data_IF_620726473610
#
_entry.id   IF_620726473610
#
_cell.length_a   1.000
_cell.length_b   1.000
_cell.length_c   1.000
_cell.angle_alpha   90.00
_cell.angle_beta   90.00
_cell.angle_gamma   90.00
#
_symmetry.space_group_name_H-M   'P 1'
#
loop_
_entity.id
_entity.type
_entity.pdbx_description
1 polymer ?
#
# COMPACT_ATOMS: atom_id res chain seq x y z
N UNK A 1 3.57 20.66 4.01
CA UNK A 1 2.17 21.18 3.95
C UNK A 1 2.09 22.43 3.00
N UNK A 2 1.42 22.13 2.06
CA UNK A 2 1.20 23.49 0.38
C UNK A 2 -0.01 24.26 0.71
N UNK A 3 -0.80 24.17 1.88
CA UNK A 3 -1.81 25.21 1.83
C UNK A 3 -1.55 26.47 2.63
N UNK A 4 -2.42 27.09 2.71
CA UNK A 4 -2.16 28.37 3.81
C UNK A 4 -1.98 28.09 4.81
N UNK A 5 -1.39 28.93 5.47
CA UNK A 5 -0.47 29.17 6.48
C UNK A 5 -1.15 28.94 7.60
N UNK A 6 -2.31 29.58 8.05
CA UNK A 6 -3.24 29.08 8.53
C UNK A 6 -4.01 28.40 9.08
N UNK A 7 -3.77 26.80 8.61
CA UNK A 7 -4.65 25.95 8.46
C UNK A 7 -3.84 24.92 8.14
N UNK A 8 -2.58 25.27 8.37
CA UNK A 8 -1.59 24.12 8.88
C UNK A 8 -1.84 23.37 9.90
N UNK A 9 -1.67 22.13 9.69
CA UNK A 9 -2.22 20.98 10.72
C UNK A 9 -1.07 20.89 12.09
N UNK A 10 -0.92 20.29 12.71
CA UNK A 10 -0.10 19.70 13.43
C UNK A 10 0.67 18.98 12.44
N UNK A 11 2.19 18.21 12.69
CA UNK A 11 2.89 17.53 12.46
C UNK A 11 2.01 15.58 12.80
N UNK A 12 1.90 15.14 11.66
CA UNK A 12 1.11 13.96 11.75
C UNK A 12 1.84 13.17 12.72
N UNK A 13 0.98 12.67 13.63
CA UNK A 13 1.22 11.56 15.05
C UNK A 13 0.43 10.09 14.55
N UNK A 14 0.85 9.60 12.82
CA UNK A 14 0.22 8.41 12.80
C UNK A 14 1.11 7.23 13.57
N UNK A 15 0.19 5.86 14.10
CA UNK A 15 0.82 5.04 14.52
C UNK A 15 2.15 4.48 14.69
N UNK A 16 2.58 4.53 13.58
CA UNK A 16 3.93 3.57 13.13
C UNK A 16 4.78 5.09 13.42
N UNK A 17 4.51 5.88 13.39
CA UNK A 17 5.67 7.75 14.33
C UNK A 17 5.51 7.22 15.96
N UNK A 18 4.68 6.63 16.20
CA UNK A 18 4.59 6.85 18.16
C UNK A 18 4.64 5.36 18.76
N UNK A 19 4.79 4.53 18.12
CA UNK A 19 5.71 3.45 18.67
C UNK A 19 7.20 3.50 18.77
N UNK A 20 7.57 2.34 19.78
CA UNK A 20 9.10 2.39 19.81
C UNK A 20 10.30 1.78 18.53
N UNK A 21 11.28 2.47 18.89
CA UNK A 21 12.12 2.47 17.82
C UNK A 21 12.12 1.10 17.09
N UNK A 22 12.53 0.20 17.98
CA UNK A 22 12.29 -1.37 18.30
C UNK A 22 11.06 -1.75 17.53
N UNK A 23 10.30 -1.15 17.33
CA UNK A 23 8.30 -1.84 16.61
C UNK A 23 8.77 -1.14 15.52
N UNK A 24 9.24 -0.75 14.59
CA UNK A 24 9.27 0.37 13.36
C UNK A 24 10.12 0.18 12.32
N UNK A 25 10.28 -0.49 11.61
CA UNK A 25 11.09 -0.19 10.02
C UNK A 25 10.76 0.97 9.07
N UNK A 26 11.84 1.73 8.92
CA UNK A 26 11.50 2.69 7.71
C UNK A 26 12.60 2.96 6.68
N UNK A 27 12.40 2.78 5.54
CA UNK A 27 13.15 3.00 4.76
C UNK A 27 12.87 3.96 3.63
N UNK A 28 13.32 4.47 2.74
CA UNK A 28 13.23 5.75 1.50
C UNK A 28 14.03 5.24 0.38
N UNK A 29 13.42 5.04 -0.75
CA UNK A 29 14.14 4.88 -2.16
C UNK A 29 13.47 6.11 -2.97
N UNK A 30 14.07 6.67 -3.85
CA UNK A 30 13.85 7.74 -5.12
C UNK A 30 13.42 6.54 -6.29
N UNK A 31 12.41 7.13 -6.51
CA UNK A 31 11.70 6.28 -8.08
C UNK A 31 11.12 7.35 -8.71
N UNK A 32 11.62 7.05 -10.18
CA UNK A 32 11.72 7.61 -11.11
C UNK A 32 10.91 7.60 -12.02
N UNK A 33 9.63 7.81 -11.40
CA UNK A 33 8.24 8.24 -11.98
C UNK A 33 7.63 9.18 -11.14
N UNK A 34 6.32 9.17 -12.15
CA UNK A 34 5.43 10.28 -11.47
C UNK A 34 4.82 9.45 -10.13
N UNK A 35 4.46 10.61 -9.22
CA UNK A 35 4.03 9.81 -7.97
C UNK A 35 2.44 9.09 -7.96
N UNK A 36 1.69 9.24 -8.74
CA UNK A 36 0.35 8.72 -9.25
C UNK A 36 0.60 7.36 -9.70
N UNK A 37 1.47 7.25 -10.30
CA UNK A 37 1.85 5.69 -11.12
C UNK A 37 3.08 5.04 -10.00
N UNK A 38 3.22 5.12 -9.13
CA UNK A 38 3.51 4.32 -8.09
C UNK A 38 2.24 4.60 -6.57
N UNK A 39 1.61 5.19 -5.97
CA UNK A 39 0.97 5.16 -5.26
C UNK A 39 -0.58 4.32 -6.25
N UNK A 40 -0.84 4.41 -7.24
CA UNK A 40 -1.55 2.97 -7.95
C UNK A 40 -1.11 2.06 -8.06
N UNK A 41 -0.28 1.76 -7.98
CA UNK A 41 0.15 0.47 -7.78
C UNK A 41 0.76 -0.29 -6.49
N UNK A 42 0.89 0.88 -5.33
CA UNK A 42 0.28 0.38 -4.11
C UNK A 42 -1.10 0.22 -4.26
N UNK A 43 -1.86 0.60 -4.11
CA UNK A 43 -3.69 0.81 -4.53
C UNK A 43 -4.08 -0.49 -4.92
N UNK A 44 -3.34 -0.76 -6.08
CA UNK A 44 -3.60 -2.22 -6.94
C UNK A 44 -3.39 -3.36 -6.15
N UNK A 45 -4.54 -4.24 -5.42
CA UNK A 45 -4.61 -5.51 -5.27
C UNK A 45 -4.14 -6.42 -5.85
N UNK A 46 -4.52 -6.74 -7.09
CA UNK A 46 -4.83 -7.56 -8.10
C UNK A 46 -3.45 -8.06 -8.70
N UNK A 47 -2.60 -6.84 -9.13
CA UNK A 47 -0.85 -6.95 -9.48
C UNK A 47 0.25 -8.27 -8.68
N UNK A 48 -0.41 -7.74 -7.36
CA UNK A 48 0.75 -8.86 -6.39
C UNK A 48 0.41 -10.72 -6.51
N UNK A 49 -0.51 -10.89 -7.38
CA UNK A 49 -1.11 -12.38 -8.01
C UNK A 49 -0.37 -13.14 -8.98
N UNK A 50 0.67 -11.52 -9.81
CA UNK A 50 1.28 -11.97 -11.20
C UNK A 50 2.62 -11.19 -10.80
N UNK A 51 2.98 -9.98 -10.79
CA UNK A 51 3.77 -9.80 -10.58
C UNK A 51 4.75 -10.63 -9.13
N UNK A 52 4.70 -10.39 -8.15
CA UNK A 52 5.12 -10.72 -6.90
C UNK A 52 5.00 -12.47 -6.38
N UNK A 53 4.42 -13.23 -7.81
CA UNK A 53 4.16 -14.75 -7.74
C UNK A 53 5.44 -15.36 -7.77
N UNK A 54 5.36 -16.22 -6.53
CA UNK A 54 6.53 -17.29 -6.19
C UNK A 54 6.18 -18.59 -6.39
N UNK A 55 6.91 -19.79 -7.66
CA UNK A 55 6.19 -20.75 -7.52
C UNK A 55 6.63 -21.82 -6.59
N UNK A 56 7.30 -21.63 -5.48
CA UNK A 56 7.30 -22.31 -4.65
C UNK A 56 6.11 -22.40 -3.49
N UNK A 57 5.49 -21.79 -3.63
CA UNK A 57 4.41 -20.97 -2.96
C UNK A 57 4.33 -19.98 -2.05
N UNK A 58 3.38 -19.47 -1.11
CA UNK A 58 3.39 -18.41 -0.58
C UNK A 58 3.57 -18.84 1.03
N UNK A 59 3.82 -18.03 2.06
CA UNK A 59 4.15 -18.36 3.12
C UNK A 59 2.70 -17.92 3.91
N UNK A 60 1.93 -17.51 3.48
CA UNK A 60 0.18 -17.59 3.92
C UNK A 60 -0.83 -18.48 3.33
N UNK A 61 -0.88 -19.57 4.40
CA UNK A 61 -2.02 -20.52 3.59
C UNK A 61 -3.38 -20.43 2.99
N UNK A 62 -4.61 -19.14 3.87
CA UNK A 62 -5.36 -18.88 3.47
C UNK A 62 -5.39 -18.28 2.39
N UNK A 63 -4.17 -17.06 2.08
CA UNK A 63 -3.76 -15.89 0.73
C UNK A 63 -3.59 -16.74 -0.15
N UNK A 64 -2.96 -18.33 -0.27
CA UNK A 64 -2.63 -19.14 -0.80
C UNK A 64 -3.93 -20.00 -1.65
N UNK A 65 -4.60 -20.27 -0.80
CA UNK A 65 -6.07 -21.16 -1.55
C UNK A 65 -7.00 -20.09 -1.87
N UNK A 66 -6.81 -19.05 -1.48
CA UNK A 66 -7.68 -18.18 -2.12
C UNK A 66 -7.30 -17.33 -3.57
N UNK A 67 -5.81 -17.20 -3.48
CA UNK A 67 -5.10 -17.03 -4.86
C UNK A 67 -5.31 -18.33 -5.38
N UNK A 68 -5.51 -19.51 -5.45
CA UNK A 68 -5.54 -21.02 -6.10
C UNK A 68 -6.96 -20.96 -6.63
N UNK A 69 -7.85 -20.08 -5.97
CA UNK A 69 -9.64 -20.30 -6.61
C UNK A 69 -9.82 -19.18 -7.25
N UNK A 70 -9.14 -18.35 -7.21
CA UNK A 70 -9.09 -16.47 -7.85
C UNK A 70 -7.95 -15.69 -8.26
N UNK A 71 -7.74 -15.48 -8.74
CA UNK A 71 -6.77 -14.61 -9.26
C UNK A 71 -6.75 -13.25 -9.65
N UNK A 72 -8.19 -13.03 -9.44
CA UNK A 72 -8.98 -11.41 -9.85
C UNK A 72 -9.52 -11.70 -8.20
N UNK A 73 -9.42 -10.48 -7.35
CA UNK A 73 -10.05 -9.96 -5.94
C UNK A 73 -11.35 -9.14 -6.58
N UNK A 74 -12.75 -9.07 -6.09
CA UNK A 74 -13.32 -8.28 -5.80
C UNK A 74 -13.14 -7.44 -5.20
N UNK A 75 -13.21 -6.09 -5.73
CA UNK A 75 -12.86 -4.79 -4.75
C UNK A 75 -13.36 -4.18 -4.27
N UNK A 76 -13.93 -4.13 -3.06
CA UNK A 76 -14.94 -2.93 -2.57
C UNK A 76 -14.56 -1.96 -2.08
N UNK A 77 -15.09 -0.55 -2.02
CA UNK A 77 -14.40 1.19 -1.74
C UNK A 77 -15.40 1.07 -0.91
N UNK A 78 -14.74 2.05 0.01
CA UNK A 78 -15.73 2.74 1.23
C UNK A 78 -15.24 3.56 1.78
N UNK A 79 -15.94 5.09 0.82
CA UNK A 79 -15.32 6.12 1.23
C UNK A 79 -15.50 6.91 2.82
N UNK A 80 -14.70 7.73 3.23
CA UNK A 80 -14.52 8.22 4.24
C UNK A 80 -14.29 9.56 3.91
N UNK A 81 -14.01 10.59 5.33
CA UNK A 81 -13.71 11.59 5.39
C UNK A 81 -11.80 12.18 5.11
N UNK A 82 -10.86 11.20 5.46
CA UNK A 82 -10.02 10.94 5.41
C UNK A 82 -9.15 11.16 2.98
N UNK A 83 -9.99 9.75 2.57
CA UNK A 83 -10.13 9.15 1.46
C UNK A 83 -10.79 8.09 1.44
N UNK A 84 -10.48 7.10 1.63
CA UNK A 84 -11.62 5.70 1.66
C UNK A 84 -10.59 4.77 2.15
N UNK A 85 -11.30 3.88 2.77
CA UNK A 85 -11.22 2.10 2.90
C UNK A 85 -11.38 0.70 1.93
N UNK A 86 -10.61 0.05 1.71
CA UNK A 86 -11.23 -0.83 0.74
C UNK A 86 -10.38 -2.11 1.11
N UNK A 87 -10.95 -3.00 0.21
CA UNK A 87 -10.95 -4.62 0.63
C UNK A 87 -10.79 -5.32 -0.78
N UNK A 88 -9.37 -6.01 -1.03
CA UNK A 88 -9.77 -6.86 -2.20
C UNK A 88 -9.79 -8.36 -1.08
N UNK A 89 -11.07 -9.09 -2.03
CA UNK A 89 -11.96 -10.33 -1.50
C UNK A 89 -12.31 -11.05 -2.14
N UNK A 90 -11.48 -12.41 -2.28
CA UNK A 90 -11.01 -13.46 -2.80
C UNK A 90 -11.57 -14.87 -2.00
N UNK A 91 -13.24 -15.52 -2.78
CA UNK A 91 -13.49 -16.65 -2.27
C UNK A 91 -12.62 -17.67 -1.91
N UNK A 92 -12.65 -18.84 -0.44
CA UNK A 92 -11.82 -19.67 -0.36
C UNK A 92 -12.20 -21.01 -0.66
N UNK A 93 -13.65 -20.86 -0.45
CA UNK A 93 -14.53 -22.02 -0.75
C UNK A 93 -15.80 -21.37 0.01
N UNK A 94 -17.28 -22.37 -0.13
CA UNK A 94 -18.27 -22.04 0.41
C UNK A 94 -18.01 -22.14 1.80
N UNK A 95 -17.91 -23.14 2.36
CA UNK A 95 -17.44 -23.55 3.95
C UNK A 95 -16.24 -22.69 4.70
N UNK A 96 -14.84 -22.33 4.20
CA UNK A 96 -14.17 -21.60 4.48
C UNK A 96 -14.46 -19.84 4.46
N UNK A 97 -14.96 -19.38 2.78
CA UNK A 97 -15.80 -18.31 3.25
C UNK A 97 -14.29 -17.39 2.60
N UNK A 98 -14.45 -16.05 3.11
CA UNK A 98 -14.03 -15.16 1.84
C UNK A 98 -12.25 -14.30 2.47
N UNK A 99 -11.36 -15.10 1.81
CA UNK A 99 -10.44 -14.11 2.53
C UNK A 99 -10.38 -12.88 2.11
N UNK A 100 -10.27 -11.56 3.08
CA UNK A 100 -10.72 -10.40 3.29
C UNK A 100 -9.40 -9.75 3.22
N UNK A 101 -8.72 -8.58 2.88
CA UNK A 101 -7.71 -7.86 2.94
C UNK A 101 -8.06 -6.54 2.50
N UNK A 102 -7.85 -5.77 3.96
CA UNK A 102 -8.44 -3.68 3.62
C UNK A 102 -6.88 -3.26 3.92
N UNK A 103 -7.62 -1.79 3.14
CA UNK A 103 -6.65 -1.34 3.45
C UNK A 103 -6.90 0.26 3.84
N UNK A 104 -6.11 1.19 3.91
CA UNK A 104 -6.22 2.79 3.87
C UNK A 104 -5.97 3.86 2.59
N UNK A 105 -6.47 4.08 2.29
CA UNK A 105 -5.82 5.31 1.59
C UNK A 105 -6.32 6.45 2.07
N UNK A 106 -5.24 7.20 2.44
CA UNK A 106 -5.23 8.46 3.25
C UNK A 106 -4.63 9.63 2.49
N UNK A 107 -5.41 10.19 1.71
CA UNK A 107 -5.36 11.71 0.93
C UNK A 107 -3.78 12.33 1.90
N UNK A 108 -3.00 12.78 0.79
CA UNK A 108 -2.77 12.54 -0.26
C UNK A 108 -2.55 11.14 -1.23
N UNK A 109 -1.60 10.59 -0.19
CA UNK A 109 -0.03 10.00 -0.81
C UNK A 109 -0.13 8.82 0.05
N UNK A 110 -0.63 8.67 1.22
CA UNK A 110 -0.97 7.67 2.03
C UNK A 110 -1.48 6.28 2.13
N UNK A 111 -0.73 5.26 1.79
CA UNK A 111 -1.51 4.03 2.04
C UNK A 111 -0.93 2.78 3.18
N UNK A 112 -1.98 2.25 4.04
CA UNK A 112 -1.71 1.37 4.97
C UNK A 112 -2.45 0.32 4.82
N UNK A 113 -1.56 -1.06 4.70
CA UNK A 113 -1.55 -2.38 3.99
C UNK A 113 -1.22 -3.20 5.46
N UNK A 114 -2.42 -4.55 5.32
CA UNK A 114 -2.10 -5.31 6.24
C UNK A 114 -0.30 -5.80 6.17
N UNK A 115 0.39 -6.56 7.24
CA UNK A 115 1.39 -7.29 7.19
C UNK A 115 1.36 -8.79 7.84
N UNK A 116 0.34 -8.86 8.07
CA UNK A 116 -0.02 -10.13 8.84
C UNK A 116 0.12 -11.99 8.25
N UNK A 117 1.34 -11.92 7.99
CA UNK A 117 1.85 -13.18 6.97
C UNK A 117 1.98 -14.21 8.13
N UNK A 118 0.66 -14.63 7.94
CA UNK A 118 0.61 -15.94 8.94
C UNK A 118 0.32 -16.39 10.54
N UNK A 119 1.39 -15.73 10.79
CA UNK A 119 0.93 -15.54 12.34
C UNK A 119 0.91 -14.66 13.34
N UNK A 120 1.35 -13.13 12.56
CA UNK A 120 2.00 -12.12 13.03
C UNK A 120 0.51 -10.62 13.17
N UNK A 121 -0.18 -11.21 13.92
CA UNK A 121 -1.40 -10.31 14.04
C UNK A 121 -0.67 -9.01 14.76
N UNK A 122 -1.52 -7.92 14.81
CA UNK A 122 -0.13 -6.86 15.61
C UNK A 122 0.11 -6.43 14.61
N UNK A 123 0.58 -6.39 13.27
CA UNK A 123 1.08 -5.53 12.67
C UNK A 123 0.56 -4.94 10.87
N UNK A 124 1.48 -3.88 10.97
CA UNK A 124 1.05 -3.15 9.46
C UNK A 124 2.01 -2.56 8.80
N UNK A 125 1.99 -2.19 7.63
CA UNK A 125 3.08 -1.89 6.96
C UNK A 125 2.18 -0.80 5.98
N UNK A 126 3.21 0.33 5.09
CA UNK A 126 2.56 1.15 4.60
C UNK A 126 3.31 2.17 3.61
N UNK A 127 3.33 2.92 2.67
CA UNK A 127 4.09 3.60 2.15
C UNK A 127 3.18 4.82 1.98
N UNK A 128 4.36 5.76 1.20
CA UNK A 128 4.14 7.04 1.02
C UNK A 128 4.89 7.60 -0.29
N UNK A 129 3.81 8.21 -1.34
CA UNK A 129 4.64 8.95 -2.49
C UNK A 129 5.15 9.85 -2.83
N UNK A 130 5.54 10.76 -2.05
CA UNK A 130 5.84 12.00 -2.04
C UNK A 130 6.45 12.59 -3.19
N UNK A 131 6.20 13.31 -3.84
CA UNK A 131 6.38 14.38 -5.17
C UNK A 131 7.83 15.17 -5.02
N UNK A 132 8.70 14.59 -5.37
CA UNK A 132 9.89 15.54 -5.83
C UNK A 132 9.90 16.87 -6.37
N UNK A 133 9.36 16.44 -7.99
CA UNK A 133 9.05 17.06 -8.76
C UNK A 133 8.04 15.96 -9.84
N UNK A 134 7.55 16.14 -10.91
CA UNK A 134 6.14 15.51 -11.91
C UNK A 134 7.15 14.33 -12.53
N UNK A 135 8.67 13.97 -11.92
CA UNK A 135 8.76 13.06 -13.19
C UNK A 135 9.18 11.87 -12.11
N UNK A 136 9.70 12.29 -10.53
CA UNK A 136 10.46 12.04 -9.57
C UNK A 136 9.66 11.92 -8.37
N UNK A 137 9.99 10.66 -7.86
CA UNK A 137 8.77 10.35 -6.44
C UNK A 137 9.97 10.10 -5.13
N UNK A 138 9.92 10.31 -3.73
CA UNK A 138 10.50 9.71 -2.93
C UNK A 138 9.46 8.88 -2.37
N UNK A 139 9.86 6.99 -2.40
CA UNK A 139 9.06 6.67 -1.66
C UNK A 139 9.24 6.12 -0.25
N UNK A 140 8.37 6.29 0.60
CA UNK A 140 8.69 5.82 2.26
C UNK A 140 7.95 4.75 1.73
N UNK A 141 8.88 3.60 2.94
CA UNK A 141 8.16 2.34 2.90
C UNK A 141 8.37 1.76 4.66
N UNK A 142 7.38 2.21 5.65
CA UNK A 142 7.27 1.59 6.81
C UNK A 142 6.79 0.10 7.37
N UNK A 143 6.84 -0.51 7.79
CA UNK A 143 6.77 -1.49 8.76
C UNK A 143 6.43 -1.56 10.21
N UNK A 144 5.30 -1.75 11.04
CA UNK A 144 5.55 -1.73 12.70
C UNK A 144 4.60 -2.76 13.05
N UNK A 145 4.36 -2.80 14.71
CA UNK A 145 4.46 -3.59 15.28
C UNK A 145 3.30 -2.40 16.51
N UNK A 146 1.52 -2.81 16.49
CA UNK A 146 0.88 -2.40 17.58
C UNK A 146 0.49 -3.27 18.85
N UNK A 147 0.96 -4.45 18.82
CA UNK A 147 0.31 -5.40 19.74
C UNK A 147 1.08 -5.04 21.22
N UNK A 148 2.46 -4.42 20.51
CA UNK A 148 3.41 -4.15 22.25
C UNK A 148 4.56 -5.05 22.23
N UNK A 149 4.69 -6.04 20.76
CA UNK A 149 5.77 -6.82 20.78
C UNK A 149 6.53 -5.91 19.99
N UNK A 150 8.49 -6.35 19.91
CA UNK A 150 9.15 -5.05 19.11
C UNK A 150 9.38 -6.27 17.93
N UNK A 151 9.39 -5.93 16.97
CA UNK A 151 10.21 -6.25 15.50
C UNK A 151 11.44 -7.16 15.70
N UNK A 152 11.21 -8.83 15.32
CA UNK A 152 11.82 -9.49 15.68
C UNK A 152 13.34 -9.21 14.66
N UNK A 153 14.40 -10.03 15.38
CA UNK A 153 15.96 -9.38 14.71
C UNK A 153 15.54 -10.24 13.14
N UNK A 154 15.31 -10.80 12.59
CA UNK A 154 14.96 -11.09 11.31
C UNK A 154 14.24 -10.48 10.80
N UNK A 155 13.03 -9.67 10.91
CA UNK A 155 12.25 -8.78 10.21
C UNK A 155 13.09 -7.68 10.58
N UNK A 156 13.83 -6.63 11.51
CA UNK A 156 14.52 -5.87 11.48
C UNK A 156 16.10 -6.21 10.26
N UNK A 157 16.53 -7.43 10.14
CA UNK A 157 17.05 -7.80 9.27
C UNK A 157 16.67 -7.65 7.98
N UNK A 158 15.29 -8.48 8.07
CA UNK A 158 14.72 -8.24 6.31
C UNK A 158 14.15 -6.69 5.65
N UNK A 159 14.11 -5.70 6.63
CA UNK A 159 13.96 -4.72 6.70
C UNK A 159 15.31 -3.78 6.33
N UNK A 160 16.24 -4.01 7.06
CA UNK A 160 17.63 -3.67 6.01
C UNK A 160 18.19 -4.27 5.30
N UNK A 161 17.83 -5.11 4.70
CA UNK A 161 18.35 -6.40 3.89
C UNK A 161 18.00 -6.24 2.81
N UNK A 162 16.70 -5.54 2.47
CA UNK A 162 16.21 -5.46 1.18
C UNK A 162 15.02 -6.22 0.45
N UNK A 163 15.15 -7.29 1.40
CA UNK A 163 14.00 -8.48 0.48
C UNK A 163 12.46 -7.95 0.45
N UNK A 164 12.32 -6.38 1.07
CA UNK A 164 11.50 -5.33 0.06
C UNK A 164 12.29 -3.82 0.79
N UNK A 165 13.42 -3.77 1.54
CA UNK A 165 13.58 -2.32 1.59
C UNK A 165 15.63 -2.70 1.74
N UNK A 166 16.17 -2.21 1.30
CA UNK A 166 17.49 -1.69 1.69
C UNK A 166 18.85 -2.18 0.91
N UNK A 167 18.90 -3.82 0.37
CA UNK A 167 19.74 -3.86 0.04
C UNK A 167 20.32 -2.95 -0.88
N UNK A 168 19.58 -2.97 -2.28
CA UNK A 168 19.76 -1.71 -3.24
C UNK A 168 20.01 -0.38 -3.14
N UNK A 169 19.53 0.13 -2.01
CA UNK A 169 19.04 1.76 -1.63
C UNK A 169 20.93 1.48 -1.17
N UNK A 170 20.99 2.95 -1.75
CA UNK A 170 22.19 3.51 -1.77
C UNK A 170 22.12 4.87 -1.36
N UNK A 171 22.39 4.99 -0.15
CA UNK A 171 21.50 6.02 0.95
C UNK A 171 22.80 7.77 0.81
N UNK A 172 23.93 6.84 0.65
CA UNK A 172 25.45 8.39 -0.17
C UNK A 172 24.76 8.99 -1.46
N UNK A 173 23.98 8.61 -2.38
CA UNK A 173 23.78 9.32 -3.31
C UNK A 173 22.07 9.55 -3.06
N UNK A 174 21.74 9.88 -1.88
CA UNK A 174 20.18 10.62 -1.73
C UNK A 174 19.37 9.44 -2.16
N UNK A 175 18.96 8.32 -1.46
CA UNK A 175 18.25 7.31 -1.56
C UNK A 175 18.01 6.26 -2.76
N UNK A 176 19.05 6.70 -4.04
CA UNK A 176 19.07 6.13 -5.10
C UNK A 176 19.13 4.62 -5.06
N UNK A 177 18.43 3.33 -5.64
CA UNK A 177 18.68 2.46 -5.51
C UNK A 177 19.60 1.62 -6.49
N UNK A 178 20.66 0.79 -6.07
CA UNK A 178 21.19 -0.18 -7.22
C UNK A 178 20.66 -0.41 -8.60
N UNK A 179 19.15 -0.96 -8.35
CA UNK A 179 18.45 -1.73 -9.18
C UNK A 179 17.77 -0.44 -10.18
N UNK A 180 18.02 -0.79 -11.25
CA UNK A 180 17.63 0.48 -11.56
C UNK A 180 17.45 -0.01 -13.30
N UNK A 181 16.52 0.75 -14.45
CA UNK A 181 16.51 0.40 -15.93
C UNK A 181 17.71 0.60 -16.43
N UNK A 182 18.99 0.88 -16.14
CA UNK A 182 20.40 0.78 -16.73
C UNK A 182 21.07 -0.49 -16.46
N UNK A 183 20.61 -1.31 -15.38
CA UNK A 183 20.83 -2.82 -14.83
C UNK A 183 19.82 -3.81 -15.22
N UNK A 184 18.60 -3.54 -15.62
CA UNK A 184 17.43 -4.32 -16.42
C UNK A 184 16.92 -4.58 -14.37
N UNK A 185 16.97 -4.01 -13.46
CA UNK A 185 16.78 -4.26 -12.20
C UNK A 185 17.59 -5.37 -11.85
N UNK A 186 18.32 -6.04 -12.14
CA UNK A 186 19.09 -7.24 -11.53
C UNK A 186 18.23 -8.48 -11.85
N UNK A 187 17.53 -8.46 -12.93
CA UNK A 187 16.45 -9.87 -13.34
C UNK A 187 17.24 -10.80 -13.49
N UNK A 188 17.06 -11.86 -13.10
CA UNK A 188 17.70 -13.45 -13.34
C UNK A 188 16.54 -13.76 -14.25
N UNK A 189 17.12 -14.52 -15.13
CA UNK A 189 16.01 -15.03 -15.88
C UNK A 189 15.88 -16.64 -16.32
N UNK A 190 17.14 -16.98 -15.47
CA UNK A 190 17.00 -18.52 -14.53
C UNK A 190 16.24 -18.62 -13.66
N UNK A 191 15.79 -17.15 -12.88
CA UNK A 191 15.23 -17.41 -11.62
C UNK A 191 13.45 -16.99 -11.97
N UNK A 192 13.37 -16.24 -13.00
CA UNK A 192 12.17 -16.02 -13.61
C UNK A 192 11.35 -17.32 -13.85
N UNK A 193 12.27 -18.35 -14.80
CA UNK A 193 11.59 -19.28 -15.11
C UNK A 193 11.44 -20.59 -14.57
N UNK A 194 12.39 -20.36 -13.15
CA UNK A 194 11.70 -21.58 -12.03
C UNK A 194 11.53 -21.30 -11.16
N UNK A 195 11.81 -19.94 -10.31
CA UNK A 195 11.53 -19.74 -8.83
C UNK A 195 9.96 -18.53 -8.70
N UNK A 196 10.29 -17.49 -9.64
CA UNK A 196 9.48 -16.27 -9.36
C UNK A 196 8.95 -15.94 -10.91
N UNK A 197 8.05 -14.95 -10.69
CA UNK A 197 7.27 -14.56 -12.13
C UNK A 197 8.01 -13.46 -12.94
N UNK A 198 8.68 -12.69 -12.22
CA UNK A 198 9.55 -11.38 -12.82
C UNK A 198 11.17 -11.68 -12.70
N UNK A 199 11.64 -12.77 -11.42
CA UNK A 199 12.99 -13.04 -11.95
C UNK A 199 13.99 -11.81 -11.15
N UNK A 200 13.30 -10.77 -10.39
CA UNK A 200 13.73 -9.73 -9.72
C UNK A 200 13.67 -9.70 -8.36
N UNK A 201 14.52 -9.39 -7.57
CA UNK A 201 14.74 -9.80 -5.99
C UNK A 201 14.16 -8.65 -5.49
N UNK A 202 13.37 -8.80 -4.52
CA UNK A 202 12.71 -7.89 -3.55
C UNK A 202 11.71 -7.43 -4.14
N UNK A 203 10.43 -7.42 -3.99
CA UNK A 203 8.50 -7.00 -3.77
C UNK A 203 8.98 -5.49 -3.99
N UNK A 204 9.75 -4.38 -3.71
CA UNK A 204 9.16 -2.69 -3.86
C UNK A 204 10.15 -3.16 -5.35
N UNK A 205 10.84 -3.93 -5.51
CA UNK A 205 12.05 -3.65 -6.56
C UNK A 205 11.26 -3.87 -7.74
N UNK A 206 10.10 -4.46 -7.80
CA UNK A 206 9.45 -5.43 -8.79
C UNK A 206 8.22 -4.05 -9.38
N UNK A 207 8.16 -4.12 -8.07
CA UNK A 207 7.16 -2.39 -8.76
C UNK A 207 7.48 -1.46 -8.82
N UNK A 208 9.04 -1.21 -8.70
CA UNK A 208 9.37 0.26 -9.40
C UNK A 208 9.95 -0.19 -10.97
N UNK A 209 10.60 -1.34 -11.07
CA UNK A 209 11.02 -2.14 -12.59
C UNK A 209 9.61 -1.73 -13.03
N UNK A 210 8.34 -1.83 -12.98
CA UNK A 210 7.53 -2.03 -13.88
C UNK A 210 6.94 -0.40 -13.69
N UNK A 211 6.58 0.18 -12.32
CA UNK A 211 6.24 1.64 -12.69
C UNK A 211 7.14 2.23 -13.18
N UNK A 212 8.65 2.45 -13.21
CA UNK A 212 9.46 3.15 -13.72
C UNK A 212 9.44 2.96 -15.34
N UNK A 213 9.71 1.92 -15.79
CA UNK A 213 9.41 1.61 -17.60
C UNK A 213 8.30 1.84 -18.41
N UNK A 214 7.58 1.91 -17.34
CA UNK A 214 6.00 2.61 -17.85
C UNK A 214 6.40 4.64 -18.67
N UNK A 215 7.64 4.86 -18.42
CA UNK A 215 8.24 6.31 -17.95
C UNK A 215 7.78 7.01 -17.63
N UNK A 216 8.47 8.08 -17.26
CA UNK A 216 8.25 9.34 -15.86
C UNK A 216 7.02 9.71 -16.20
N UNK A 217 6.31 9.87 -16.65
CA UNK A 217 4.80 10.21 -16.86
C UNK A 217 4.09 9.15 -17.51
N UNK A 218 3.10 7.82 -17.29
CA UNK A 218 2.36 7.05 -18.36
C UNK A 218 1.67 7.82 -19.13
N UNK A 219 1.37 7.23 -20.26
CA UNK A 219 0.37 7.81 -21.04
C UNK A 219 -0.76 7.08 -20.90
N UNK A 220 -1.41 8.29 -20.20
CA UNK A 220 -3.11 7.62 -19.96
C UNK A 220 -4.37 7.41 -20.59
N UNK A 221 -3.90 8.06 -21.79
CA UNK A 221 -4.69 7.50 -23.42
C UNK A 221 -4.81 6.08 -23.46
N UNK A 222 -3.39 5.14 -22.85
CA UNK A 222 -3.47 3.61 -23.49
C UNK A 222 -4.28 2.92 -22.33
N UNK A 223 -4.87 3.67 -21.37
CA UNK A 223 -5.44 2.68 -19.71
C UNK A 223 -6.60 2.23 -20.13
N UNK A 224 -6.83 0.79 -20.04
CA UNK A 224 -8.23 0.29 -19.75
C UNK A 224 -8.44 0.09 -18.35
N UNK A 225 -9.05 0.79 -17.77
CA UNK A 225 -9.29 0.38 -15.97
C UNK A 225 -10.75 -0.39 -15.94
N UNK A 226 -10.73 -1.74 -15.32
CA UNK A 226 -11.42 -2.67 -15.07
C UNK A 226 -12.17 -2.79 -13.71
N UNK A 227 -13.19 -3.61 -12.98
CA UNK A 227 -13.60 -3.72 -12.15
C UNK A 227 -12.90 -3.91 -11.12
N UNK A 228 -11.35 -4.41 -10.79
CA UNK A 228 -10.86 -4.46 -9.77
C UNK A 228 -9.66 -3.21 -10.10
N UNK A 229 -9.79 -1.87 -10.69
CA UNK A 229 -9.40 -1.20 -10.42
C UNK A 229 -10.28 0.70 -9.75
N UNK A 230 -11.15 -0.22 -9.03
CA UNK A 230 -12.21 0.75 -8.73
C UNK A 230 -11.38 1.10 -7.08
N UNK A 231 -10.93 1.01 -7.16
CA UNK A 231 -9.70 1.54 -5.66
C UNK A 231 -9.08 3.05 -6.34
N UNK A 232 -8.60 3.00 -7.69
CA UNK A 232 -7.89 3.13 -8.47
C UNK A 232 -8.20 4.98 -8.89
N UNK A 233 -9.37 4.23 -9.27
CA UNK A 233 -10.57 4.99 -9.55
C UNK A 233 -10.98 6.41 -8.87
N UNK A 234 -11.33 5.54 -7.87
CA UNK A 234 -11.67 6.14 -6.08
C UNK A 234 -10.47 7.69 -6.28
N UNK A 235 -9.41 6.93 -6.10
CA UNK A 235 -8.18 7.90 -5.84
C UNK A 235 -8.04 8.72 -6.33
N UNK A 236 -8.23 8.94 -8.23
CA UNK A 236 -7.87 9.66 -8.71
C UNK A 236 -9.31 10.75 -8.62
N UNK A 237 -10.32 10.05 -8.44
CA UNK A 237 -11.88 11.48 -7.84
C UNK A 237 -11.57 11.84 -6.99
N UNK A 238 -11.41 11.00 -6.00
CA UNK A 238 -10.71 12.03 -4.80
C UNK A 238 -9.43 13.13 -4.48
N UNK A 239 -8.78 12.41 -5.74
CA UNK A 239 -7.39 13.69 -5.32
C UNK A 239 -7.86 14.70 -6.36
N UNK A 240 -8.81 14.47 -7.06
CA UNK A 240 -9.20 15.66 -8.23
C UNK A 240 -9.53 16.58 -7.69
N UNK A 241 -10.50 16.29 -6.66
CA UNK A 241 -11.74 17.39 -6.28
C UNK A 241 -10.59 17.39 -5.20
N UNK A 242 -9.83 16.99 -4.28
CA UNK A 242 -9.08 17.42 -3.63
C UNK A 242 -8.55 18.76 -3.96
N UNK A 243 -7.81 18.44 -5.26
CA UNK A 243 -7.33 20.13 -6.06
C UNK A 243 -8.00 21.04 -6.22
N UNK A 244 -9.73 20.70 -6.51
CA UNK A 244 -10.35 21.66 -6.52
C UNK A 244 -10.79 22.43 -5.42
N UNK A 245 -11.15 21.71 -4.46
CA UNK A 245 -11.31 21.98 -3.09
C UNK A 245 -10.07 23.50 -2.70
N UNK A 246 -8.97 22.66 -2.54
CA UNK A 246 -7.55 23.72 -2.01
C UNK A 246 -7.99 24.78 -3.51
N UNK A 247 -8.05 25.22 -4.57
CA UNK A 247 -7.82 26.01 -5.41
C UNK A 247 -9.48 26.87 -5.24
N UNK A 248 -10.45 26.33 -4.18
CA UNK A 248 -11.61 26.69 -4.11
C UNK A 248 -11.27 27.52 -2.30
N UNK A 249 -9.92 27.58 -1.96
CA UNK A 249 -9.89 27.40 -0.35
C UNK A 249 -10.22 27.15 0.87
N UNK A 250 -10.59 25.78 0.33
CA UNK A 250 -11.82 25.11 1.27
C UNK A 250 -10.37 23.77 1.91
N UNK A 251 -11.01 22.99 2.39
CA UNK A 251 -9.81 22.27 3.42
C UNK A 251 -9.95 20.60 3.14
N UNK A 252 -8.59 20.10 2.04
CA UNK A 252 -8.77 18.82 1.10
C UNK A 252 -8.68 17.74 2.42
N UNK A 253 -9.79 16.30 1.97
CA UNK A 253 -9.39 15.46 2.83
C UNK A 253 -7.81 14.85 3.52
N UNK A 254 -8.05 14.12 4.72
CA UNK A 254 -6.55 13.69 5.23
C UNK A 254 -6.28 14.65 6.07
N UNK A 255 -6.33 15.90 6.21
CA UNK A 255 -5.93 17.18 7.83
C UNK A 255 -6.45 16.09 8.88
N UNK A 256 -7.36 15.27 9.48
CA UNK A 256 -7.78 15.16 10.40
C UNK A 256 -6.98 14.11 11.16
N UNK A 257 -7.02 14.39 12.72
CA UNK A 257 -6.31 13.92 13.39
C UNK A 257 -7.00 12.24 13.64
N UNK A 258 -8.18 11.88 13.00
CA UNK A 258 -8.79 10.35 13.22
C UNK A 258 -7.84 9.56 12.11
N UNK A 259 -7.24 10.12 11.54
CA UNK A 259 -6.35 9.32 11.00
C UNK A 259 -5.02 8.21 11.40
N UNK A 260 -4.73 8.57 12.62
CA UNK A 260 -3.70 8.51 13.45
C UNK A 260 -3.55 6.96 13.89
N UNK A 261 -4.87 6.22 14.37
CA UNK A 261 -5.26 5.46 14.19
C UNK A 261 -5.54 3.84 13.51
N UNK A 262 -5.80 4.40 12.93
CA UNK A 262 -5.90 3.29 11.28
C UNK A 262 -5.55 2.30 11.35
N UNK A 263 -6.00 1.06 11.22
CA UNK A 263 -5.26 -0.28 10.76
C UNK A 263 -5.84 -1.40 9.61
N UNK A 264 -5.03 -1.14 9.38
CA UNK A 264 -5.48 -2.62 8.09
C UNK A 264 -5.09 -3.70 8.10
N UNK A 265 -6.42 -5.09 7.88
CA UNK A 265 -6.46 -5.94 8.53
C UNK A 265 -6.41 -6.89 7.35
N UNK A 266 -6.06 -7.93 7.34
CA UNK A 266 -6.05 -9.38 7.10
C UNK A 266 -6.93 -10.28 7.83
N UNK A 267 -8.24 -11.25 7.23
CA UNK A 267 -9.12 -12.02 7.81
C UNK A 267 -10.01 -12.59 6.99
N UNK A 268 -9.82 -14.22 7.11
CA UNK A 268 -11.25 -14.89 6.47
C UNK A 268 -12.14 -14.82 7.46
N UNK A 269 -13.18 -13.73 6.41
CA UNK A 269 -14.82 -14.06 6.91
C UNK A 269 -15.70 -15.21 6.11
N UNK A 270 -16.85 -15.11 7.29
CA UNK A 270 -17.86 -15.75 6.42
C UNK A 270 -18.36 -15.41 5.19
N UNK A 271 -18.73 -16.57 3.91
CA UNK A 271 -19.28 -16.06 3.14
C UNK A 271 -20.45 -15.32 3.14
N UNK A 272 -20.61 -14.18 2.26
CA UNK A 272 -21.79 -13.25 2.56
C UNK A 272 -21.72 -11.89 4.02
N UNK A 273 -20.41 -12.41 4.23
CA UNK A 273 -20.19 -10.85 5.59
C UNK A 273 -19.84 -9.57 5.13
N UNK A 274 -20.63 -8.76 5.17
CA UNK A 274 -20.53 -7.11 5.04
C UNK A 274 -19.13 -6.91 5.70
N UNK A 275 -17.79 -7.02 5.35
CA UNK A 275 -16.46 -6.94 6.00
C UNK A 275 -16.13 -5.52 6.17
N UNK A 276 -16.88 -4.70 5.93
CA UNK A 276 -16.87 -3.44 6.70
C UNK A 276 -16.91 -3.24 8.25
N UNK A 277 -18.46 -3.72 8.62
CA UNK A 277 -19.24 -3.53 9.55
C UNK A 277 -18.25 -4.88 10.49
N UNK A 278 -17.98 -5.62 9.83
CA UNK A 278 -17.49 -7.55 10.45
C UNK A 278 -15.97 -6.67 10.99
N UNK A 279 -15.13 -6.16 10.44
CA UNK A 279 -14.07 -5.27 11.14
C UNK A 279 -13.56 -4.04 11.83
N UNK A 280 -15.04 -3.64 11.56
CA UNK A 280 -15.43 -2.16 12.12
C UNK A 280 -14.22 -1.41 13.49
N UNK A 281 -14.60 -2.24 14.26
CA UNK A 281 -13.81 -2.69 15.63
C UNK A 281 -12.46 -2.17 15.67
N UNK A 282 -11.69 -3.23 14.35
CA UNK A 282 -10.18 -3.54 14.21
C UNK A 282 -9.67 -2.42 13.49
N UNK A 283 -10.51 -1.98 11.70
CA UNK A 283 -9.85 -1.18 10.91
C UNK A 283 -9.69 0.38 11.62
N UNK A 284 -10.12 0.57 12.85
CA UNK A 284 -10.53 2.28 13.31
C UNK A 284 -10.16 2.57 14.84
N UNK A 285 -9.48 1.54 15.09
CA UNK A 285 -9.21 1.57 16.54
C UNK A 285 -8.93 3.03 17.00
N UNK A 286 -10.20 3.14 18.58
CA UNK A 286 -10.31 4.31 18.87
C UNK A 286 -10.98 5.74 18.23
N UNK A 287 -10.72 5.14 16.86
CA UNK A 287 -12.05 6.16 15.60
C UNK A 287 -13.08 5.97 15.73
N UNK A 288 -14.31 6.52 15.64
CA UNK A 288 -15.47 6.96 15.12
C UNK A 288 -15.54 6.43 13.80
N UNK A 289 -16.27 5.00 13.04
CA UNK A 289 -16.89 4.73 11.56
C UNK A 289 -17.74 5.29 11.42
N UNK A 290 -17.41 6.15 10.40
CA UNK A 290 -18.16 7.15 9.98
C UNK A 290 -18.82 6.53 8.50
N UNK A 291 -19.87 6.09 8.30
CA UNK A 291 -20.43 5.64 6.85
C UNK A 291 -20.56 6.44 5.67
N UNK A 292 -20.83 8.16 6.54
CA UNK A 292 -21.35 9.14 5.64
C UNK A 292 -19.99 10.20 4.98
N UNK A 293 -19.99 9.57 3.78
CA UNK A 293 -18.94 10.58 2.73
C UNK A 293 -19.75 11.35 2.68
N UNK A 294 -19.92 12.48 3.29
CA UNK A 294 -20.92 13.74 2.25
C UNK A 294 -19.56 14.24 1.47
N UNK A 295 -19.90 14.09 0.03
CA UNK A 295 -19.19 14.85 -0.99
C UNK A 295 -19.89 16.50 -0.60
N UNK A 296 -18.66 17.56 -0.46
CA UNK A 296 -18.81 18.42 -0.18
C UNK A 296 -19.22 19.16 -1.47
#
# INVERSE_FOLDING_TARGET
YMGPAALKPPPPAFEWTQVPENHRGITKVVQKCNWLQGLEGGIDSVHTNFLHRNFRGAQNAAMDRARAQSLAATVEVAPTDYGYTYAGIREISEDEGNYVRSYHFIAPFYQLRPNQLGKAQGKASGHMWVPIDDETTLVWNFSYRFDGEPLSETERAQIGTGNEFGKDIVVENGFQSKASAGNDYFIDRAVQKTETFSGIPGTNTQDRAVQDTMGPICDRTKEHLGTTDRAIIMARKILMEAVKTVEDGGIPPGLGTNVYSLRPIEKVLPTGTAWQSALAGELYDGVPYTTEYVPA
#
